data_IF_162952122469
#
_entry.id   IF_162952122469
#
_cell.length_a   1.000
_cell.length_b   1.000
_cell.length_c   1.000
_cell.angle_alpha   90.00
_cell.angle_beta   90.00
_cell.angle_gamma   90.00
#
_symmetry.space_group_name_H-M   'P 1'
#
loop_
_entity.id
_entity.type
_entity.pdbx_description
1 polymer ?
#
# COMPACT_ATOMS: atom_id res chain seq x y z
N UNK A 1 15.49 9.02 0.34
CA UNK A 1 14.17 9.43 -0.08
C UNK A 1 13.25 9.33 0.92
N UNK A 2 12.72 10.46 1.78
CA UNK A 2 11.78 10.51 2.52
C UNK A 2 10.52 10.64 1.35
N UNK A 3 10.04 9.61 1.35
CA UNK A 3 8.61 9.36 1.49
C UNK A 3 7.46 10.47 2.51
N UNK A 4 6.75 11.27 1.42
CA UNK A 4 6.20 12.35 3.22
C UNK A 4 5.84 11.53 4.00
N UNK A 5 5.75 12.37 5.24
CA UNK A 5 5.77 11.92 5.99
C UNK A 5 3.75 11.66 6.15
N UNK A 6 3.15 12.01 5.89
CA UNK A 6 1.85 11.35 5.18
C UNK A 6 1.95 10.24 4.66
N UNK A 7 2.50 9.96 3.77
CA UNK A 7 2.58 8.93 2.63
C UNK A 7 3.14 7.48 3.86
N UNK A 8 4.73 7.68 4.33
CA UNK A 8 5.05 6.62 5.33
C UNK A 8 4.31 6.38 6.21
N UNK A 9 2.85 7.75 7.14
CA UNK A 9 1.78 6.95 8.21
C UNK A 9 1.15 6.28 7.14
N UNK A 10 0.34 6.35 5.59
CA UNK A 10 -0.85 5.67 5.11
C UNK A 10 0.10 4.04 5.38
N UNK A 11 0.89 3.77 4.76
CA UNK A 11 1.81 3.20 4.45
C UNK A 11 2.26 1.76 5.65
N UNK A 12 2.52 2.61 6.66
CA UNK A 12 2.75 2.06 8.21
C UNK A 12 1.29 1.64 9.13
N UNK A 13 0.40 1.95 8.78
CA UNK A 13 -1.13 1.93 8.76
C UNK A 13 -1.68 0.79 8.15
N UNK A 14 -1.29 0.47 6.64
CA UNK A 14 -1.43 -0.45 5.92
C UNK A 14 -0.84 -1.75 6.53
N UNK A 15 0.48 -2.04 6.82
CA UNK A 15 1.38 -2.81 7.61
C UNK A 15 0.53 -3.47 8.49
N UNK A 16 0.21 -2.38 9.84
CA UNK A 16 -0.39 -2.64 10.84
C UNK A 16 -2.17 -3.48 10.12
N UNK A 17 -2.44 -3.17 9.11
CA UNK A 17 -3.85 -4.11 8.95
C UNK A 17 -4.06 -4.95 8.13
N UNK A 18 -3.07 -4.78 7.23
CA UNK A 18 -2.61 -6.22 6.10
C UNK A 18 -1.62 -7.13 6.54
N UNK A 19 -1.52 -8.38 6.54
CA UNK A 19 -1.03 -9.32 6.91
C UNK A 19 0.13 -9.73 5.75
N UNK A 20 -0.71 -9.31 4.73
CA UNK A 20 0.19 -9.90 3.39
C UNK A 20 1.25 -8.83 2.78
N UNK A 21 0.80 -7.54 3.57
CA UNK A 21 1.87 -6.31 2.72
C UNK A 21 2.89 -6.42 4.09
N UNK A 22 3.86 -5.78 3.32
CA UNK A 22 5.60 -5.36 3.90
C UNK A 22 6.03 -4.31 3.52
N UNK A 23 5.69 -3.09 4.43
CA UNK A 23 6.29 -2.09 4.38
C UNK A 23 8.21 -2.05 3.79
N UNK A 24 8.30 -3.40 5.20
CA UNK A 24 9.97 -2.89 4.88
C UNK A 24 10.25 -3.86 3.51
N UNK A 25 9.64 -4.59 2.90
CA UNK A 25 9.90 -4.81 1.76
C UNK A 25 9.47 -3.99 0.37
N UNK A 26 8.78 -3.15 0.69
CA UNK A 26 8.32 -2.00 -0.75
C UNK A 26 9.56 -1.32 -0.72
N UNK A 27 9.32 -0.68 -1.60
CA UNK A 27 10.23 0.13 -2.65
C UNK A 27 10.08 1.34 -3.22
N UNK A 28 10.62 2.53 -2.16
CA UNK A 28 10.02 3.46 -2.63
C UNK A 28 10.82 4.16 -4.14
N UNK A 29 10.62 3.87 -5.07
CA UNK A 29 10.98 3.95 -6.72
C UNK A 29 10.66 5.55 -6.64
N UNK A 30 12.18 5.87 -6.80
CA UNK A 30 12.29 7.75 -7.50
C UNK A 30 12.66 7.81 -8.79
N UNK A 31 13.07 6.84 -9.41
CA UNK A 31 14.13 6.60 -10.01
C UNK A 31 13.29 7.30 -11.42
N UNK A 32 14.13 8.24 -11.89
CA UNK A 32 13.76 9.04 -12.84
C UNK A 32 13.23 8.80 -14.62
N UNK A 33 13.77 7.74 -14.59
CA UNK A 33 13.48 7.36 -15.50
C UNK A 33 11.96 6.64 -16.05
N UNK A 34 11.19 6.28 -14.49
CA UNK A 34 10.21 6.44 -14.98
C UNK A 34 9.43 7.19 -14.84
N UNK A 35 9.91 8.46 -14.81
CA UNK A 35 8.60 9.51 -15.80
C UNK A 35 7.65 9.07 -16.74
N UNK A 36 6.71 9.44 -16.59
CA UNK A 36 5.28 9.21 -17.61
C UNK A 36 4.94 7.62 -17.08
N UNK A 37 5.48 7.04 -16.14
CA UNK A 37 4.62 5.92 -15.93
C UNK A 37 3.28 6.52 -15.46
N UNK A 38 2.03 5.28 -15.46
CA UNK A 38 1.08 5.65 -15.58
C UNK A 38 0.70 6.45 -13.78
N UNK A 39 1.67 5.82 -12.75
CA UNK A 39 1.36 6.38 -11.22
C UNK A 39 1.68 7.41 -11.16
N UNK A 40 3.00 7.99 -12.09
CA UNK A 40 3.63 9.31 -12.10
C UNK A 40 2.84 10.55 -13.11
N UNK A 41 2.32 9.85 -14.16
CA UNK A 41 1.98 10.80 -15.02
C UNK A 41 0.31 11.20 -14.13
N UNK A 42 -0.18 10.24 -13.81
CA UNK A 42 -1.70 10.55 -12.32
C UNK A 42 -0.99 11.40 -11.86
N UNK A 43 0.02 11.14 -11.09
CA UNK A 43 0.07 12.15 -9.64
C UNK A 43 1.14 13.70 -10.40
N UNK A 44 1.98 13.89 -11.47
CA UNK A 44 1.84 14.83 -11.73
C UNK A 44 0.78 15.69 -12.27
N UNK A 45 -0.62 14.77 -12.79
CA UNK A 45 -2.23 15.65 -13.47
C UNK A 45 -2.47 16.15 -12.66
N UNK A 46 -2.51 15.63 -10.96
CA UNK A 46 -3.64 15.24 -9.82
C UNK A 46 -2.87 16.39 -8.71
N UNK A 47 -1.42 17.21 -8.80
CA UNK A 47 -0.59 18.02 -8.46
C UNK A 47 -1.50 19.43 -7.55
N UNK A 48 -1.50 19.24 -6.32
CA UNK A 48 -0.26 19.23 -5.39
C UNK A 48 -0.45 18.09 -4.52
N UNK A 49 -2.20 17.66 -4.07
CA UNK A 49 -1.84 16.98 -3.38
C UNK A 49 -2.29 15.02 -3.41
N UNK A 50 -1.94 14.14 -4.62
CA UNK A 50 -2.51 13.34 -4.69
C UNK A 50 -1.25 12.31 -3.91
N UNK A 51 -1.48 11.18 -3.49
CA UNK A 51 -0.32 10.54 -2.77
C UNK A 51 -0.69 9.06 -3.57
N UNK A 52 0.29 8.90 -4.70
CA UNK A 52 -0.25 8.01 -5.99
C UNK A 52 0.98 6.64 -5.49
N UNK A 53 0.33 5.16 -5.07
CA UNK A 53 0.65 4.56 -4.66
C UNK A 53 1.00 3.15 -6.41
N UNK A 54 1.84 2.03 -6.06
CA UNK A 54 1.67 1.01 -7.33
C UNK A 54 1.39 -0.16 -5.92
N UNK A 55 0.30 -0.83 -6.02
CA UNK A 55 0.22 -1.96 -4.83
C UNK A 55 0.94 -3.07 -6.02
N UNK A 56 1.65 -4.03 -5.57
CA UNK A 56 2.41 -5.07 -6.12
C UNK A 56 2.36 -6.04 -5.27
N UNK A 57 1.61 -7.20 -6.41
CA UNK A 57 1.34 -8.80 -5.27
C UNK A 57 2.20 -9.47 -6.44
N UNK A 58 2.57 -10.62 -5.32
CA UNK A 58 3.35 -11.57 -6.07
C UNK A 58 2.79 -12.74 -6.63
N UNK A 59 2.68 -13.17 -7.68
CA UNK A 59 2.50 -14.79 -8.10
C UNK A 59 2.54 -15.85 -7.53
N UNK A 60 4.23 -16.11 -7.38
CA UNK A 60 4.91 -16.79 -6.47
C UNK A 60 4.32 -17.05 -5.23
N UNK A 61 3.75 -15.72 -4.11
CA UNK A 61 2.94 -16.05 -3.20
C UNK A 61 4.16 -15.40 -2.29
N UNK A 62 3.54 -14.76 -1.01
CA UNK A 62 3.87 -14.04 0.14
C UNK A 62 4.27 -15.00 1.35
N UNK A 63 6.04 -14.39 1.78
CA UNK A 63 6.35 -14.96 3.15
C UNK A 63 6.04 -14.11 4.38
N UNK A 64 5.36 -15.27 5.41
CA UNK A 64 5.19 -14.50 6.50
C UNK A 64 6.71 -14.07 7.26
N UNK A 65 7.41 -13.56 7.46
CA UNK A 65 9.06 -14.12 7.48
C UNK A 65 9.11 -14.85 8.31
N UNK A 66 10.21 -14.99 9.11
CA UNK A 66 11.49 -15.71 9.37
C UNK A 66 10.74 -17.23 9.79
N UNK A 67 9.55 -17.08 10.02
CA UNK A 67 9.13 -18.61 10.35
C UNK A 67 8.52 -19.54 9.33
N UNK A 68 7.78 -19.10 8.09
CA UNK A 68 7.97 -19.63 6.91
C UNK A 68 9.00 -19.95 5.97
N UNK A 69 9.31 -20.55 6.01
CA UNK A 69 10.08 -21.65 4.53
C UNK A 69 9.71 -21.55 3.51
N UNK A 70 8.24 -21.52 3.30
CA UNK A 70 7.54 -21.48 2.57
C UNK A 70 6.61 -20.94 1.85
N UNK A 71 7.29 -20.03 0.61
CA UNK A 71 6.20 -19.17 0.15
C UNK A 71 4.44 -19.45 -0.21
N UNK A 72 3.35 -18.88 0.53
CA UNK A 72 2.27 -19.07 0.08
C UNK A 72 2.04 -18.62 -1.05
N UNK A 73 1.11 -18.95 -2.30
CA UNK A 73 0.83 -17.99 -3.06
C UNK A 73 -0.43 -17.85 -2.78
N UNK A 74 -0.65 -15.86 -3.57
CA UNK A 74 -1.97 -15.41 -3.38
C UNK A 74 -2.99 -16.46 -3.63
N UNK A 75 -4.48 -16.46 -2.53
CA UNK A 75 -5.32 -17.43 -3.27
C UNK A 75 -6.26 -15.90 -3.52
N UNK A 76 -7.33 -16.16 -3.86
CA UNK A 76 -8.81 -15.02 -4.52
C UNK A 76 -9.10 -14.50 -2.83
N UNK A 77 -8.86 -15.27 -1.95
CA UNK A 77 -9.49 -14.80 -0.61
C UNK A 77 -8.28 -14.00 -0.29
N UNK A 78 -6.98 -13.99 -0.47
CA UNK A 78 -5.91 -13.52 -0.18
C UNK A 78 -6.01 -12.11 -0.57
N UNK A 79 -6.15 -12.23 -1.99
CA UNK A 79 -6.79 -10.66 -2.39
C UNK A 79 -8.40 -10.02 -1.76
N UNK A 80 -9.33 -10.93 -1.83
CA UNK A 80 -10.33 -10.20 -1.13
C UNK A 80 -9.70 -9.82 0.52
N UNK A 81 -9.09 -10.55 1.10
CA UNK A 81 -8.59 -9.51 2.12
C UNK A 81 -7.43 -8.58 2.42
N UNK A 82 -6.77 -8.85 1.65
CA UNK A 82 -5.92 -7.27 1.09
C UNK A 82 -6.61 -5.93 1.12
N UNK A 83 -7.71 -6.60 -0.02
CA UNK A 83 -8.05 -5.17 -0.69
C UNK A 83 -9.15 -4.78 0.75
N UNK A 84 -9.91 -5.37 1.18
CA UNK A 84 -10.19 -5.12 2.59
C UNK A 84 -9.54 -4.47 3.75
N UNK A 85 -8.55 -5.21 4.24
CA UNK A 85 -7.20 -4.17 4.80
C UNK A 85 -7.09 -2.97 4.34
N UNK A 86 -7.07 -2.55 2.75
CA UNK A 86 -6.73 -1.63 2.62
C UNK A 86 -7.56 -0.25 2.21
N UNK A 87 -9.02 -1.03 2.06
CA UNK A 87 -10.32 -0.08 2.73
C UNK A 87 -10.45 0.15 4.00
N UNK A 88 -9.68 -0.79 4.93
CA UNK A 88 -9.98 -0.10 6.81
C UNK A 88 -8.99 0.87 6.51
N UNK A 89 -7.85 0.34 5.69
CA UNK A 89 -6.52 1.75 5.91
C UNK A 89 -7.07 3.10 5.40
N UNK A 90 -7.68 3.18 4.42
CA UNK A 90 -8.61 4.60 3.49
C UNK A 90 -9.21 4.88 4.76
N UNK A 91 -10.34 4.13 5.53
CA UNK A 91 -10.95 4.74 6.30
C UNK A 91 -10.54 5.22 8.07
N UNK A 92 -9.59 4.80 8.08
CA UNK A 92 -8.63 5.16 9.12
C UNK A 92 -7.98 6.40 9.39
N UNK A 93 -7.09 6.33 8.21
CA UNK A 93 -6.47 7.16 7.60
C UNK A 93 -7.49 8.64 6.88
N UNK A 94 -8.48 8.37 6.47
CA UNK A 94 -9.56 9.61 6.08
C UNK A 94 -10.24 9.89 7.53
N UNK A 95 -10.14 9.24 8.86
CA UNK A 95 -10.82 9.61 9.69
C UNK A 95 -12.61 9.47 9.50
N UNK A 96 -12.84 8.42 9.42
CA UNK A 96 -14.33 9.09 8.52
C UNK A 96 -15.36 7.98 9.70
N UNK A 97 -15.11 7.02 10.36
CA UNK A 97 -15.54 7.01 11.73
C UNK A 97 -15.69 8.44 12.61
N UNK A 98 -14.98 9.60 12.33
CA UNK A 98 -14.93 9.93 13.13
C UNK A 98 -16.01 11.35 12.72
N UNK A 99 -16.54 10.75 11.49
CA UNK A 99 -17.57 12.14 10.68
C UNK A 99 -18.87 11.51 10.13
N UNK A 100 -19.43 10.10 10.82
CA UNK A 100 -20.59 9.51 11.01
C UNK A 100 -21.14 9.70 12.90
N UNK A 101 -20.45 10.20 13.48
CA UNK A 101 -20.90 10.40 14.62
C UNK A 101 -21.64 11.98 14.95
N UNK A 102 -22.28 12.56 14.03
CA UNK A 102 -23.02 13.90 13.78
C UNK A 102 -24.58 13.51 13.43
#
# INVERSE_FOLDING_TARGET
>A
FDANAKELQFLRQFDANAKEFSLQNSRFCADPTKAGTGRRALGDYLDPTPQCFTLEVSFFGVSDGLAQRVARPFTEDTYRSLGESLGRTFADNYKVKSKMQK
#
